data_IF_452232427304
#
_entry.id   IF_452232427304
#
_cell.length_a   1.000
_cell.length_b   1.000
_cell.length_c   1.000
_cell.angle_alpha   90.00
_cell.angle_beta   90.00
_cell.angle_gamma   90.00
#
_symmetry.space_group_name_H-M   'P 1'
#
loop_
_entity.id
_entity.type
_entity.pdbx_description
1 polymer ?
#
# COMPACT_ATOMS: atom_id res chain seq x y z
N UNK A 1 -2.67 22.97 9.76
CA UNK A 1 -2.01 21.35 9.21
C UNK A 1 -1.65 22.12 7.55
N UNK A 2 -0.07 21.25 7.48
CA UNK A 2 -0.14 21.46 5.94
C UNK A 2 -0.87 20.25 5.25
N UNK A 3 -1.23 20.12 4.14
CA UNK A 3 -1.60 19.87 3.35
C UNK A 3 -1.07 17.96 2.98
N UNK A 4 -2.39 17.36 3.16
CA UNK A 4 -1.80 16.23 3.37
C UNK A 4 -1.63 15.63 1.55
N UNK A 5 -1.80 16.35 0.75
CA UNK A 5 -1.38 16.10 -0.69
C UNK A 5 0.60 16.33 -1.05
N UNK A 6 0.96 17.37 0.34
CA UNK A 6 2.35 17.41 -0.04
C UNK A 6 2.70 16.74 0.50
N UNK A 7 3.15 15.65 -0.34
CA UNK A 7 4.73 14.43 -0.09
C UNK A 7 5.61 15.43 0.08
N UNK A 8 5.91 16.09 1.52
CA UNK A 8 7.42 16.09 2.03
C UNK A 8 7.85 14.55 2.44
N UNK A 9 8.67 13.94 2.08
CA UNK A 9 9.30 13.22 2.90
C UNK A 9 8.83 12.39 4.42
N UNK A 10 7.90 11.82 4.53
CA UNK A 10 7.63 11.16 5.88
C UNK A 10 8.79 10.60 6.80
N UNK A 11 9.42 9.55 5.66
CA UNK A 11 10.33 8.48 6.61
C UNK A 11 11.40 9.50 6.84
N UNK A 12 12.18 9.13 8.62
CA UNK A 12 13.37 9.63 8.30
C UNK A 12 14.08 8.38 9.81
N UNK A 13 15.30 8.45 9.68
CA UNK A 13 15.97 7.58 10.90
C UNK A 13 16.44 8.42 11.84
N UNK A 14 16.51 9.80 11.65
CA UNK A 14 16.97 10.75 12.31
C UNK A 14 16.13 12.39 12.67
N UNK A 15 14.15 11.54 13.63
CA UNK A 15 13.76 12.58 13.49
C UNK A 15 13.82 13.70 14.41
N UNK A 16 13.96 14.84 14.12
CA UNK A 16 13.99 15.98 14.92
C UNK A 16 13.05 17.05 15.49
N UNK A 17 12.19 16.43 15.01
CA UNK A 17 10.61 17.44 16.00
C UNK A 17 9.83 16.12 16.16
N UNK A 18 8.75 16.67 17.28
CA UNK A 18 7.42 15.24 17.38
C UNK A 18 7.00 14.60 16.64
N UNK A 19 6.15 15.42 15.56
CA UNK A 19 5.29 14.82 14.32
C UNK A 19 6.91 13.60 13.81
N UNK A 20 8.24 14.16 13.13
CA UNK A 20 8.93 12.68 12.68
C UNK A 20 9.12 12.17 13.49
N UNK A 21 8.81 12.23 15.10
CA UNK A 21 9.54 10.91 16.08
C UNK A 21 8.13 10.64 16.06
N UNK A 22 6.83 10.77 15.95
CA UNK A 22 5.70 10.08 16.32
C UNK A 22 5.37 9.25 14.63
N UNK A 23 5.44 9.88 13.76
CA UNK A 23 5.87 8.94 12.43
C UNK A 23 6.84 7.75 12.35
N UNK A 24 7.92 7.89 12.96
CA UNK A 24 8.74 6.94 12.85
C UNK A 24 9.73 6.42 14.06
N UNK A 25 8.24 6.46 15.06
CA UNK A 25 8.75 5.69 16.40
C UNK A 25 8.57 4.42 16.55
N UNK A 26 8.00 3.00 16.02
CA UNK A 26 8.58 1.99 15.37
C UNK A 26 8.76 1.80 14.19
N UNK A 27 10.19 1.27 13.73
CA UNK A 27 11.05 0.79 12.25
C UNK A 27 11.52 -0.25 12.57
N UNK A 28 11.46 -1.07 11.81
CA UNK A 28 12.26 -2.29 11.18
C UNK A 28 13.61 -1.87 11.06
N UNK A 29 14.31 -3.29 11.86
CA UNK A 29 15.52 -2.92 12.29
C UNK A 29 16.52 -4.20 12.00
N UNK A 30 17.06 -5.17 11.15
CA UNK A 30 17.79 -6.34 11.15
C UNK A 30 16.72 -7.41 11.46
N UNK A 31 15.86 -7.18 11.18
CA UNK A 31 14.29 -7.63 10.88
C UNK A 31 14.02 -8.17 11.86
N UNK A 32 13.83 -7.35 12.84
CA UNK A 32 13.02 -7.27 14.12
C UNK A 32 12.00 -5.69 14.17
N UNK A 33 11.04 -5.51 14.46
CA UNK A 33 10.33 -4.08 15.40
C UNK A 33 11.01 -3.45 16.18
N UNK A 34 11.66 -1.81 16.17
CA UNK A 34 12.64 -1.77 17.29
C UNK A 34 11.51 -0.37 17.40
N UNK A 35 11.39 -0.14 19.08
CA UNK A 35 10.95 0.65 19.48
C UNK A 35 11.79 2.25 19.46
N UNK A 36 11.21 3.46 18.84
CA UNK A 36 12.28 4.93 18.93
C UNK A 36 12.94 5.21 20.52
N UNK A 37 11.69 5.09 21.54
CA UNK A 37 11.92 4.78 22.56
C UNK A 37 11.36 4.29 23.55
N UNK A 38 11.98 3.54 24.61
CA UNK A 38 10.73 3.12 25.19
C UNK A 38 11.48 2.54 26.95
N UNK A 39 10.84 2.66 28.03
CA UNK A 39 11.75 2.90 29.70
C UNK A 39 13.11 3.43 29.45
N UNK A 40 12.90 4.58 29.00
CA UNK A 40 14.23 5.52 29.37
C UNK A 40 15.25 5.10 28.40
N UNK A 41 15.23 4.22 27.22
CA UNK A 41 15.98 4.11 26.60
C UNK A 41 15.75 3.74 25.33
N UNK A 42 16.43 4.60 24.43
CA UNK A 42 16.63 4.50 22.80
C UNK A 42 16.98 3.50 22.22
N UNK A 43 16.36 2.77 20.59
CA UNK A 43 16.36 1.81 19.92
C UNK A 43 15.85 0.48 20.86
N UNK A 44 14.80 0.30 21.19
CA UNK A 44 14.71 -0.93 22.05
C UNK A 44 13.76 -2.10 21.38
N UNK A 45 13.99 -3.47 21.66
CA UNK A 45 13.54 -4.42 20.63
C UNK A 45 11.96 -4.70 21.34
N UNK A 46 11.18 -4.37 19.89
CA UNK A 46 9.71 -4.63 20.60
C UNK A 46 9.21 -5.95 21.24
N UNK A 47 9.85 -6.87 20.82
CA UNK A 47 9.46 -8.31 21.53
C UNK A 47 10.21 -8.82 22.63
N UNK A 48 11.57 -8.19 23.15
CA UNK A 48 12.04 -7.94 24.29
C UNK A 48 11.18 -7.02 25.33
N UNK A 49 10.76 -5.58 24.69
CA UNK A 49 9.57 -4.66 25.32
C UNK A 49 8.56 -5.64 25.80
N UNK A 50 7.78 -6.16 25.17
CA UNK A 50 6.76 -6.77 25.14
C UNK A 50 6.68 -8.30 26.27
N UNK A 51 7.68 -8.79 25.74
CA UNK A 51 8.00 -9.95 27.09
C UNK A 51 8.06 -9.63 28.47
N UNK A 52 9.23 -8.16 28.84
CA UNK A 52 9.13 -7.89 30.14
C UNK A 52 7.73 -7.55 30.64
N UNK A 53 7.18 -6.75 29.56
CA UNK A 53 5.63 -6.49 30.42
C UNK A 53 5.13 -6.99 30.61
N UNK A 54 4.89 -8.27 29.65
CA UNK A 54 3.68 -9.26 29.63
C UNK A 54 4.12 -10.12 31.39
N UNK A 55 5.47 -10.58 31.41
CA UNK A 55 5.82 -10.98 32.57
C UNK A 55 5.66 -10.19 33.85
N UNK A 56 5.70 -9.32 34.04
CA UNK A 56 5.07 -8.16 35.08
C UNK A 56 3.74 -8.40 35.27
N UNK A 57 2.76 -8.81 34.37
CA UNK A 57 1.65 -9.42 34.38
C UNK A 57 1.15 -10.32 34.50
N UNK A 58 2.10 -11.23 34.44
CA UNK A 58 1.93 -12.91 34.33
C UNK A 58 2.00 -13.80 33.33
N UNK A 59 2.18 -13.00 32.24
CA UNK A 59 2.08 -13.59 31.30
C UNK A 59 3.26 -14.38 31.02
N UNK A 60 3.68 -15.53 30.73
CA UNK A 60 5.04 -15.95 30.80
C UNK A 60 5.77 -15.92 28.97
N UNK A 61 4.97 -15.12 28.01
CA UNK A 61 5.16 -15.08 26.67
C UNK A 61 6.74 -14.61 26.31
N UNK A 62 7.76 -15.46 25.69
CA UNK A 62 9.16 -15.28 25.34
C UNK A 62 9.55 -14.08 24.61
N UNK A 63 10.35 -14.02 24.17
CA UNK A 63 10.66 -13.02 23.08
C UNK A 63 10.40 -13.74 21.45
N UNK A 64 10.90 -15.37 21.16
CA UNK A 64 11.00 -16.10 20.20
C UNK A 64 9.70 -16.04 19.69
N UNK A 65 8.41 -16.24 21.11
CA UNK A 65 7.19 -16.56 20.44
C UNK A 65 6.22 -15.61 20.31
N UNK A 66 6.95 -14.31 20.37
CA UNK A 66 5.82 -13.35 19.85
C UNK A 66 6.72 -13.12 18.16
N UNK A 67 7.29 -13.31 18.09
CA UNK A 67 8.03 -14.02 16.40
C UNK A 67 7.44 -14.76 15.55
N UNK A 68 7.02 -15.89 16.43
CA UNK A 68 6.19 -16.52 15.94
C UNK A 68 4.76 -16.54 15.91
N UNK A 69 4.00 -15.33 16.32
CA UNK A 69 2.84 -14.68 16.28
C UNK A 69 1.83 -14.84 17.79
N UNK A 70 2.64 -15.27 18.87
CA UNK A 70 1.90 -15.56 20.02
C UNK A 70 0.84 -14.45 20.80
N UNK A 71 0.96 -13.16 20.22
CA UNK A 71 0.34 -12.43 20.70
C UNK A 71 -1.09 -11.64 19.59
N UNK A 72 -0.81 -12.18 18.65
CA UNK A 72 -1.60 -11.45 17.12
C UNK A 72 -3.27 -12.33 17.98
N UNK A 73 -3.81 -13.58 18.62
CA UNK A 73 -4.73 -13.51 18.57
C UNK A 73 -5.42 -13.32 20.22
N UNK A 74 -4.77 -12.34 20.98
CA UNK A 74 -5.01 -12.40 22.55
C UNK A 74 -5.33 -10.88 22.31
N UNK A 75 -6.57 -10.72 23.64
CA UNK A 75 -7.27 -9.13 23.76
C UNK A 75 -6.62 -8.56 24.51
N UNK A 76 -5.39 -8.62 25.05
CA UNK A 76 -4.80 -7.88 25.62
C UNK A 76 -4.42 -6.42 25.29
N UNK A 77 -4.07 -5.20 25.84
CA UNK A 77 -3.09 -4.17 25.92
C UNK A 77 -1.53 -4.37 24.72
N UNK A 78 -1.13 -5.44 25.67
CA UNK A 78 0.19 -5.36 24.81
C UNK A 78 -0.04 -6.01 23.43
N UNK A 79 -0.88 -7.19 23.29
CA UNK A 79 -1.12 -7.69 21.57
C UNK A 79 -1.68 -6.28 20.49
N UNK A 80 -2.16 -5.88 21.72
CA UNK A 80 -2.60 -4.07 20.49
C UNK A 80 -1.62 -3.72 20.03
N UNK A 81 -0.80 -3.16 21.74
CA UNK A 81 0.75 -2.32 21.36
C UNK A 81 1.91 -3.28 20.28
N UNK A 82 1.81 -4.13 20.33
CA UNK A 82 2.58 -5.15 19.32
C UNK A 82 2.10 -5.17 18.34
N UNK A 83 0.70 -5.21 17.92
CA UNK A 83 0.04 -5.43 16.49
C UNK A 83 0.73 -4.13 15.41
N UNK A 84 0.24 -2.89 16.85
CA UNK A 84 -0.04 -1.88 16.38
C UNK A 84 1.49 -1.16 15.69
N UNK A 85 2.88 -1.61 16.73
CA UNK A 85 4.08 -1.18 16.48
C UNK A 85 4.42 -2.28 15.24
N UNK A 86 4.08 -3.47 15.38
CA UNK A 86 4.67 -4.14 13.59
C UNK A 86 4.16 -3.68 12.40
N UNK A 87 2.63 -3.07 12.61
CA UNK A 87 2.03 -2.56 11.13
C UNK A 87 2.65 -1.10 11.09
N UNK A 88 3.04 -0.50 12.20
CA UNK A 88 3.77 1.02 11.71
C UNK A 88 5.02 0.80 11.50
N UNK A 89 6.28 -0.11 11.83
CA UNK A 89 6.98 -0.46 11.39
C UNK A 89 7.15 -0.55 10.10
N UNK A 90 6.22 -2.08 9.55
CA UNK A 90 5.94 -2.90 8.15
C UNK A 90 5.79 -1.63 7.51
N UNK A 91 4.59 -0.48 7.60
CA UNK A 91 4.25 0.19 6.92
C UNK A 91 4.87 1.50 6.69
N UNK A 92 6.31 2.12 7.16
CA UNK A 92 7.07 3.12 7.55
C UNK A 92 7.83 1.93 6.71
N UNK A 93 8.67 1.25 6.75
CA UNK A 93 9.82 0.32 5.70
C UNK A 93 9.57 0.66 4.61
N UNK A 94 8.04 0.06 4.23
CA UNK A 94 7.43 -0.20 2.43
C UNK A 94 7.20 1.41 2.14
N UNK A 95 7.20 2.50 3.13
CA UNK A 95 6.83 3.73 2.64
C UNK A 95 8.61 4.85 2.10
N UNK A 96 9.49 4.16 3.08
CA UNK A 96 10.85 4.41 2.77
C UNK A 96 11.21 4.08 1.72
N UNK A 97 10.59 2.60 1.36
CA UNK A 97 11.64 2.43 0.15
C UNK A 97 10.98 3.00 -1.15
N UNK A 98 9.47 3.21 -1.01
CA UNK A 98 9.21 4.31 -1.96
C UNK A 98 9.75 5.21 -2.20
N UNK A 99 10.23 5.85 -0.74
CA UNK A 99 10.57 7.56 -0.85
C UNK A 99 11.68 7.42 -1.24
N UNK A 100 12.63 6.52 -0.97
CA UNK A 100 13.69 6.18 -1.55
C UNK A 100 14.55 5.69 -2.55
N UNK A 101 13.50 5.33 -3.19
CA UNK A 101 13.37 5.24 -4.58
C UNK A 101 12.76 6.30 -5.74
N UNK A 102 12.44 7.72 -4.80
CA UNK A 102 11.94 8.76 -5.50
C UNK A 102 10.63 8.71 -6.20
N UNK A 103 9.91 7.86 -5.62
CA UNK A 103 8.29 7.41 -5.92
C UNK A 103 7.50 8.61 -5.33
N UNK A 104 7.12 9.48 -6.50
CA UNK A 104 5.99 10.49 -5.66
C UNK A 104 4.87 10.07 -6.29
N UNK A 105 3.47 10.83 -5.86
CA UNK A 105 1.98 10.61 -6.30
C UNK A 105 2.16 10.76 -7.56
N UNK A 106 2.86 11.78 -8.26
CA UNK A 106 2.93 11.75 -9.71
C UNK A 106 2.90 10.36 -10.31
N UNK A 107 4.12 9.45 -9.98
CA UNK A 107 4.71 8.19 -10.29
C UNK A 107 3.46 7.30 -10.04
N UNK A 108 2.29 7.60 -9.09
CA UNK A 108 1.05 6.83 -9.10
C UNK A 108 0.14 7.46 -9.51
N UNK A 109 0.10 8.17 -10.78
CA UNK A 109 -0.91 8.45 -11.88
C UNK A 109 -1.24 7.23 -12.63
N UNK A 110 -2.70 7.45 -12.89
CA UNK A 110 -3.29 5.85 -13.61
C UNK A 110 -3.10 6.49 -15.27
N UNK A 111 -1.89 6.94 -15.60
CA UNK A 111 -1.67 7.03 -17.33
C UNK A 111 -2.14 6.14 -17.90
N UNK A 112 -2.89 6.35 -19.27
CA UNK A 112 -2.48 5.14 -20.58
C UNK A 112 -1.02 4.63 -20.28
N UNK A 113 -1.21 3.44 -20.70
CA UNK A 113 -0.35 2.36 -20.80
C UNK A 113 0.56 3.00 -22.31
N UNK A 114 1.83 2.67 -21.98
CA UNK A 114 2.80 3.34 -23.23
C UNK A 114 2.54 1.70 -24.07
N UNK A 115 2.83 2.12 -25.32
CA UNK A 115 2.43 0.56 -26.17
C UNK A 115 3.96 -0.04 -25.71
N UNK A 116 5.33 -0.18 -25.24
CA UNK A 116 6.00 -0.53 -24.54
C UNK A 116 5.38 -1.16 -23.33
N UNK A 117 4.21 -0.77 -22.34
CA UNK A 117 3.81 -1.40 -21.30
C UNK A 117 2.84 -2.23 -21.32
N UNK A 118 2.26 -1.99 -22.70
CA UNK A 118 0.90 -2.65 -23.16
C UNK A 118 1.67 -4.39 -23.45
N UNK A 119 3.09 -4.16 -24.50
CA UNK A 119 3.34 -5.60 -24.80
C UNK A 119 3.69 -6.47 -23.13
N UNK A 120 4.15 -5.67 -22.52
CA UNK A 120 4.07 -6.48 -21.12
C UNK A 120 2.82 -7.03 -20.37
N UNK A 121 1.68 -6.33 -21.12
CA UNK A 121 0.36 -6.84 -20.35
C UNK A 121 -0.05 -8.02 -21.22
N UNK A 122 0.55 -9.24 -22.32
CA UNK A 122 0.20 -9.99 -22.77
C UNK A 122 -0.61 -11.22 -21.27
N UNK A 123 -1.57 -11.19 -21.79
CA UNK A 123 -2.66 -12.33 -20.90
C UNK A 123 -2.56 -11.75 -19.05
N UNK A 124 -2.50 -10.55 -18.87
CA UNK A 124 -2.85 -9.34 -17.86
C UNK A 124 -4.34 -8.90 -17.98
N UNK A 125 -4.41 -9.06 -16.64
CA UNK A 125 -5.82 -7.88 -16.27
C UNK A 125 -5.47 -6.37 -16.58
N UNK A 126 -6.03 -5.73 -17.43
CA UNK A 126 -6.37 -4.44 -17.16
C UNK A 126 -7.48 -3.55 -17.53
N UNK A 127 -7.46 -2.49 -17.09
CA UNK A 127 -8.95 -1.45 -17.19
C UNK A 127 -8.95 -1.21 -18.69
N UNK A 128 -10.06 -1.78 -19.50
CA UNK A 128 -10.05 -0.81 -20.76
C UNK A 128 -11.18 0.20 -21.07
N UNK A 129 -10.78 1.51 -21.47
CA UNK A 129 -11.31 2.59 -21.40
C UNK A 129 -11.52 2.91 -22.99
N UNK A 130 -13.28 3.25 -23.24
CA UNK A 130 -13.74 3.45 -25.16
C UNK A 130 -13.70 5.00 -25.31
N UNK A 131 -13.08 5.08 -25.97
CA UNK A 131 -12.82 6.81 -26.36
C UNK A 131 -13.78 7.11 -27.52
N UNK A 132 -14.58 6.19 -28.21
CA UNK A 132 -15.27 6.23 -29.26
C UNK A 132 -16.74 5.45 -28.75
N UNK A 133 -17.74 6.88 -28.71
CA UNK A 133 -19.36 7.04 -28.89
C UNK A 133 -20.04 5.60 -29.48
N UNK A 134 -19.55 4.46 -28.63
CA UNK A 134 -20.26 3.37 -29.04
C UNK A 134 -20.73 2.43 -27.79
N UNK A 135 -22.38 1.98 -28.06
CA UNK A 135 -23.37 1.15 -27.30
C UNK A 135 -22.80 -0.17 -26.91
N UNK A 136 -22.15 -0.50 -27.67
CA UNK A 136 -21.32 -1.79 -27.62
C UNK A 136 -20.16 -1.90 -26.92
N UNK A 137 -19.37 -0.48 -27.13
CA UNK A 137 -17.82 -0.95 -26.12
C UNK A 137 -18.00 0.38 -24.07
N UNK A 138 -18.18 -0.92 -23.65
CA UNK A 138 -17.74 -0.05 -22.51
C UNK A 138 -16.45 -0.17 -21.50
N UNK A 139 -16.73 0.89 -20.74
CA UNK A 139 -15.34 0.84 -19.84
C UNK A 139 -15.23 0.02 -19.27
N UNK A 140 -14.42 -1.24 -18.52
CA UNK A 140 -14.67 -2.33 -17.88
C UNK A 140 -13.43 -3.32 -18.10
N UNK A 141 -13.01 -3.71 -16.71
CA UNK A 141 -11.79 -4.68 -16.57
C UNK A 141 -11.77 -6.00 -17.94
N UNK A 142 -10.41 -6.18 -18.96
CA UNK A 142 -10.00 -7.16 -19.78
C UNK A 142 -8.98 -8.03 -18.81
N UNK A 143 -8.83 -8.76 -20.11
CA UNK A 143 -7.72 -9.59 -20.13
C UNK A 143 -7.15 -9.02 -21.29
N UNK A 144 -5.68 -8.58 -21.41
CA UNK A 144 -5.07 -8.19 -22.71
C UNK A 144 -4.73 -9.58 -23.77
N UNK A 145 -5.03 -9.43 -24.99
CA UNK A 145 -5.04 -10.68 -25.49
C UNK A 145 -3.18 -9.94 -26.41
N UNK A 146 -2.86 -11.42 -26.68
CA UNK A 146 -1.62 -11.18 -27.01
C UNK A 146 -1.41 -10.71 -28.32
N UNK A 147 -2.35 -11.03 -29.14
CA UNK A 147 -2.45 -10.31 -30.70
C UNK A 147 -2.50 -9.06 -30.25
N UNK A 148 -3.24 -7.96 -29.15
CA UNK A 148 -3.51 -6.85 -29.08
C UNK A 148 -2.20 -6.61 -28.21
N UNK A 149 -1.89 -6.77 -27.61
CA UNK A 149 -0.13 -6.34 -26.42
C UNK A 149 0.40 -6.66 -27.88
N UNK A 150 1.07 -7.41 -28.45
CA UNK A 150 2.10 -6.98 -29.26
C UNK A 150 2.38 -6.08 -30.86
N UNK A 151 0.77 -6.03 -31.18
CA UNK A 151 0.60 -4.65 -32.02
C UNK A 151 -0.74 -3.49 -31.88
N UNK A 152 -0.34 -3.09 -30.62
CA UNK A 152 -1.60 -2.30 -30.06
C UNK A 152 -2.52 -1.22 -31.07
N UNK A 153 -1.17 -0.45 -31.85
CA UNK A 153 -1.32 0.38 -32.84
C UNK A 153 -2.37 -0.23 -33.75
N UNK A 154 -2.18 -1.70 -34.26
CA UNK A 154 -2.94 -2.07 -35.25
C UNK A 154 -4.35 -2.22 -34.78
N UNK A 155 -4.70 -1.74 -33.47
CA UNK A 155 -6.22 -1.65 -32.96
C UNK A 155 -6.57 -0.43 -32.51
N UNK A 156 -6.01 0.18 -33.35
CA UNK A 156 -6.55 1.38 -32.77
C UNK A 156 -6.29 2.34 -31.70
N UNK A 157 -5.03 1.67 -30.75
CA UNK A 157 -4.93 1.92 -29.30
C UNK A 157 -4.50 3.31 -29.34
N UNK A 158 -5.09 4.33 -28.44
CA UNK A 158 -4.95 5.73 -28.09
C UNK A 158 -5.59 6.44 -29.25
N UNK A 159 -6.44 5.50 -30.45
CA UNK A 159 -7.81 6.55 -31.06
C UNK A 159 -9.24 6.10 -30.55
N UNK A 160 -9.39 4.92 -30.53
CA UNK A 160 -10.44 4.38 -30.38
C UNK A 160 -10.54 3.65 -28.58
N UNK A 161 -9.19 3.47 -28.00
CA UNK A 161 -9.49 3.12 -26.55
C UNK A 161 -8.21 3.52 -25.96
N UNK A 162 -8.12 3.42 -24.95
CA UNK A 162 -6.81 2.82 -24.04
C UNK A 162 -6.73 2.73 -22.96
N UNK A 163 -5.83 1.88 -22.44
CA UNK A 163 -5.27 0.69 -21.17
C UNK A 163 -4.87 1.45 -19.97
N UNK A 164 -5.43 0.79 -18.83
CA UNK A 164 -4.90 1.50 -17.71
C UNK A 164 -4.70 0.33 -16.49
N UNK A 165 -3.38 0.35 -16.24
CA UNK A 165 -3.28 -0.35 -15.08
C UNK A 165 -4.17 -0.52 -13.78
N UNK A 166 -5.24 0.43 -13.34
CA UNK A 166 -6.06 0.44 -12.21
C UNK A 166 -7.35 1.01 -13.13
N UNK A 167 -8.57 1.08 -12.59
CA UNK A 167 -9.91 1.31 -12.52
C UNK A 167 -9.35 3.37 -12.62
N UNK A 168 -10.04 4.00 -13.66
CA UNK A 168 -10.21 5.65 -13.67
C UNK A 168 -11.51 5.76 -13.25
N UNK A 169 -11.52 7.27 -12.10
CA UNK A 169 -12.15 7.81 -11.49
C UNK A 169 -12.79 8.13 -12.56
N UNK A 170 -14.77 8.33 -12.46
CA UNK A 170 -15.61 8.68 -13.15
C UNK A 170 -15.76 7.79 -14.44
N UNK A 171 -15.91 6.65 -14.27
CA UNK A 171 -15.87 5.82 -15.74
C UNK A 171 -17.40 5.18 -15.51
N UNK A 172 -18.35 5.53 -16.72
CA UNK A 172 -19.52 5.49 -16.84
C UNK A 172 -20.16 4.43 -15.65
N UNK A 173 -19.72 3.73 -14.95
CA UNK A 173 -20.39 2.64 -14.38
C UNK A 173 -20.44 3.64 -12.64
N UNK A 174 -20.38 4.38 -12.69
CA UNK A 174 -20.97 5.26 -11.48
C UNK A 174 -22.56 5.89 -11.82
N UNK A 175 -23.12 5.44 -12.46
CA UNK A 175 -24.50 5.91 -13.01
C UNK A 175 -25.28 5.13 -12.28
N UNK A 176 -26.10 5.78 -11.00
CA UNK A 176 -27.03 5.09 -10.00
C UNK A 176 -28.02 3.95 -10.71
N UNK A 177 -28.65 4.60 -11.85
CA UNK A 177 -29.99 4.15 -12.03
C UNK A 177 -30.06 2.41 -13.12
N UNK A 178 -28.78 1.47 -12.25
CA UNK A 178 -28.30 0.45 -13.28
C UNK A 178 -28.88 -0.45 -12.07
N UNK A 179 -28.57 -0.08 -10.57
CA UNK A 179 -29.06 -0.99 -9.49
C UNK A 179 -29.99 -1.15 -9.33
N UNK A 180 -31.16 -0.68 -9.64
CA UNK A 180 -33.06 -0.75 -9.39
C UNK A 180 -33.12 -1.80 -10.10
N UNK A 181 -32.76 -3.21 -10.73
CA UNK A 181 -33.43 -4.09 -11.35
C UNK A 181 -32.61 -5.10 -11.41
N UNK A 182 -32.39 -5.73 -9.84
CA UNK A 182 -33.16 -6.89 -9.29
C UNK A 182 -33.76 -6.09 -7.70
N UNK A 183 -34.65 -6.68 -7.49
CA UNK A 183 -35.88 -6.65 -6.67
C UNK A 183 -37.24 -8.19 -7.10
#
# INVERSE_FOLDING_TARGET
>A
MKDPMEITRLTTDEPKNNTETMLNYSYGKDNQAVLRYADGKEDVDLCEYISKCAKEKGCKVEPEDLMEGACMECDCELAILYTVAVQAAELRGRLKMYEDAGITLDDLKNEPLTIEELNEMSWKPYWHKVLTDSEYCRDQWRIMPECIAENPQGYHYGEDWLAYRREIAGSINDNPELSEVQG
#
